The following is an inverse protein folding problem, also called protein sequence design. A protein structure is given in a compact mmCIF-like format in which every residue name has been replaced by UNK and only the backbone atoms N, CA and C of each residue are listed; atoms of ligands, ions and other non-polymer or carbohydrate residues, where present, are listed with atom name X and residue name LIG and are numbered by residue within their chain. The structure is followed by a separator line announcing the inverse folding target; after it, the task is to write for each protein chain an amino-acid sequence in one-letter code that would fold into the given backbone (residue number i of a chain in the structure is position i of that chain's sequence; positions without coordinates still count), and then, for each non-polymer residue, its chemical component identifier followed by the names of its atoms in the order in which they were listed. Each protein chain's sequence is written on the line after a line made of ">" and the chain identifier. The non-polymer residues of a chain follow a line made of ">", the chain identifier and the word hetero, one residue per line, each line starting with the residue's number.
data_IF_003696904028
#
_entry.id   IF_003696904028
#
_cell.length_a   1.000
_cell.length_b   1.000
_cell.length_c   1.000
_cell.angle_alpha   90.00
_cell.angle_beta   90.00
_cell.angle_gamma   90.00
#
_symmetry.space_group_name_H-M   'P 1'
#
loop_
_entity.id
_entity.type
_entity.pdbx_description
1 polymer ?
#
# COMPACT_ATOMS: atom_id res chain seq x y z
N UNK A 1 10.27 8.96 22.98
CA UNK A 1 9.22 7.92 23.18
C UNK A 1 8.13 7.74 21.46
N UNK A 2 8.68 6.55 21.19
CA UNK A 2 7.96 6.20 19.88
C UNK A 2 6.89 6.48 19.55
N UNK A 3 6.64 7.22 18.30
CA UNK A 3 5.26 7.61 17.72
C UNK A 3 4.63 6.17 17.21
N UNK A 4 3.60 5.95 17.67
CA UNK A 4 2.25 4.99 16.80
C UNK A 4 1.78 5.28 15.58
N UNK A 5 2.08 5.45 14.47
CA UNK A 5 1.60 5.20 13.49
C UNK A 5 0.41 4.62 12.88
N UNK A 6 -0.29 4.66 12.23
CA UNK A 6 -1.41 3.74 11.46
C UNK A 6 -1.29 3.74 9.66
N UNK A 7 -0.69 3.28 8.75
CA UNK A 7 -1.68 3.18 7.54
C UNK A 7 -2.95 2.70 7.06
N UNK A 8 -3.75 3.49 6.87
CA UNK A 8 -4.83 2.80 6.28
C UNK A 8 -4.82 2.63 4.64
N UNK A 9 -5.32 1.17 4.17
CA UNK A 9 -5.33 1.06 2.61
C UNK A 9 -6.61 0.64 2.21
N UNK A 10 -7.05 1.33 1.69
CA UNK A 10 -8.49 1.34 1.04
C UNK A 10 -8.40 0.74 -0.05
N UNK A 11 -8.87 -0.66 -0.92
CA UNK A 11 -8.80 -1.03 -2.10
C UNK A 11 -9.92 -2.02 -2.01
N UNK A 12 -10.56 -1.38 -3.68
CA UNK A 12 -11.67 -1.99 -4.27
C UNK A 12 -11.34 -3.05 -5.46
N UNK A 13 -11.68 -4.22 -5.07
CA UNK A 13 -11.54 -5.37 -6.66
C UNK A 13 -10.91 -6.53 -6.27
N UNK A 14 -11.09 -7.81 -6.81
CA UNK A 14 -10.48 -8.74 -7.73
C UNK A 14 -9.08 -8.92 -7.12
N UNK A 15 -9.09 -10.14 -6.83
CA UNK A 15 -7.72 -11.10 -6.46
C UNK A 15 -6.48 -10.35 -6.56
N UNK A 16 -6.36 -10.05 -5.49
CA UNK A 16 -4.87 -9.18 -5.40
C UNK A 16 -4.11 -9.42 -4.45
N UNK A 17 -2.58 -9.80 -4.53
CA UNK A 17 -1.24 -9.36 -3.80
C UNK A 17 -1.10 -8.54 -4.03
N UNK A 18 -0.58 -7.12 -3.18
CA UNK A 18 -0.55 -6.04 -3.23
C UNK A 18 0.71 -6.36 -2.39
N UNK A 19 1.54 -5.91 -3.17
CA UNK A 19 3.57 -5.54 -2.37
C UNK A 19 3.74 -3.84 -2.37
N UNK A 20 3.97 -3.26 -1.46
CA UNK A 20 3.64 -1.97 -1.24
C UNK A 20 5.39 -1.87 -0.95
N UNK A 21 6.48 -1.13 -1.47
CA UNK A 21 7.70 -0.80 -1.31
C UNK A 21 7.71 0.24 -0.92
N UNK A 22 7.53 -0.25 0.86
CA UNK A 22 8.22 1.19 1.35
C UNK A 22 9.59 1.73 1.37
N UNK A 23 10.03 2.55 0.65
CA UNK A 23 11.53 3.10 0.81
C UNK A 23 11.88 4.11 2.05
N UNK A 24 13.27 3.84 2.77
CA UNK A 24 13.94 4.44 2.98
C UNK A 24 13.32 6.24 4.57
N UNK A 25 13.75 5.93 5.45
CA UNK A 25 13.70 6.64 6.03
C UNK A 25 14.81 7.78 5.78
N UNK A 26 14.38 9.05 5.22
CA UNK A 26 15.42 10.40 4.88
C UNK A 26 16.10 10.45 6.38
N UNK A 27 16.93 10.48 6.71
CA UNK A 27 17.50 12.05 8.05
C UNK A 27 17.28 13.49 7.51
N UNK A 28 16.28 13.78 7.98
CA UNK A 28 16.18 15.42 7.43
C UNK A 28 17.18 15.75 8.48
N UNK A 29 18.53 15.88 7.90
CA UNK A 29 19.42 16.71 8.66
C UNK A 29 19.13 18.06 7.91
N UNK A 30 19.00 18.71 8.82
CA UNK A 30 18.51 19.94 8.86
C UNK A 30 19.97 21.26 8.68
N UNK A 31 21.34 20.80 8.07
CA UNK A 31 22.31 21.07 7.65
C UNK A 31 22.17 21.07 6.20
N UNK A 32 21.78 22.45 5.42
CA UNK A 32 22.12 22.50 4.18
C UNK A 32 23.55 22.82 3.69
N UNK A 33 23.94 21.33 3.25
CA UNK A 33 25.48 22.01 2.87
C UNK A 33 25.21 19.86 1.92
N UNK A 34 25.42 20.97 0.23
CA UNK A 34 25.20 19.81 -1.04
C UNK A 34 26.74 19.67 -0.97
N UNK A 35 27.37 18.86 -0.65
CA UNK A 35 28.84 18.59 -0.61
C UNK A 35 29.31 17.30 -1.54
N UNK A 36 29.86 17.53 -3.10
CA UNK A 36 29.92 16.96 -3.74
C UNK A 36 29.84 15.23 -3.59
N UNK A 37 29.32 15.13 -4.67
CA UNK A 37 29.16 13.12 -5.55
C UNK A 37 30.78 12.87 -5.47
N UNK A 38 31.25 12.07 -4.51
CA UNK A 38 32.73 11.39 -5.06
C UNK A 38 32.17 10.26 -5.83
N UNK A 39 32.73 10.40 -7.04
CA UNK A 39 32.23 8.78 -7.92
C UNK A 39 33.19 7.88 -7.68
N UNK A 40 32.98 6.96 -6.63
CA UNK A 40 34.06 6.14 -6.48
C UNK A 40 33.74 4.57 -5.41
N UNK A 41 32.60 4.95 -4.65
CA UNK A 41 32.31 3.91 -3.73
C UNK A 41 31.48 3.43 -4.42
N UNK A 42 31.78 2.41 -3.96
CA UNK A 42 30.38 1.29 -4.46
C UNK A 42 29.53 1.49 -3.41
N UNK A 43 28.34 1.18 -3.73
CA UNK A 43 26.89 1.66 -3.32
C UNK A 43 27.10 0.78 -1.93
N UNK A 44 27.07 1.39 -0.47
CA UNK A 44 26.80 0.70 0.42
C UNK A 44 25.53 0.16 0.86
N UNK A 45 25.52 -0.99 0.59
CA UNK A 45 24.19 -1.87 0.79
C UNK A 45 23.53 -1.48 1.83
N UNK A 46 24.12 -1.20 3.12
CA UNK A 46 23.61 -1.13 4.41
C UNK A 46 22.51 -0.06 4.17
N UNK A 47 22.18 0.99 3.70
CA UNK A 47 21.44 2.53 4.04
C UNK A 47 19.87 1.83 3.50
N UNK A 48 19.28 1.01 3.33
CA UNK A 48 17.85 0.82 3.02
C UNK A 48 17.05 0.19 4.39
N UNK A 49 17.71 -0.30 5.34
CA UNK A 49 16.71 -0.80 6.12
C UNK A 49 16.50 0.50 7.52
N UNK A 50 15.04 0.47 7.61
CA UNK A 50 14.71 0.80 8.70
C UNK A 50 14.81 0.37 10.25
N UNK A 51 16.18 0.61 11.00
CA UNK A 51 16.21 -0.34 12.41
C UNK A 51 15.14 0.42 12.92
N UNK A 52 14.65 -0.77 13.72
CA UNK A 52 13.25 -0.68 14.67
C UNK A 52 11.87 -0.51 14.61
N UNK A 53 11.91 -0.35 12.74
CA UNK A 53 10.46 -0.22 12.26
C UNK A 53 9.78 -1.31 12.69
N UNK A 54 8.72 -1.45 13.36
CA UNK A 54 7.90 -2.30 13.65
C UNK A 54 6.43 -2.31 13.38
N UNK A 55 5.99 -3.33 12.74
CA UNK A 55 4.53 -3.82 12.17
C UNK A 55 3.75 -4.41 13.36
N UNK A 56 3.00 -3.36 13.75
CA UNK A 56 1.86 -4.80 14.86
C UNK A 56 0.72 -4.97 13.62
N UNK A 57 -0.19 -6.27 14.94
CA UNK A 57 -1.19 -6.83 13.99
C UNK A 57 -1.93 -5.89 12.92
N UNK A 58 -2.38 -6.40 11.91
CA UNK A 58 -3.30 -5.78 11.28
C UNK A 58 -4.61 -5.64 11.24
N UNK A 59 -5.74 -4.87 11.10
CA UNK A 59 -6.69 -5.58 11.23
C UNK A 59 -7.66 -4.73 9.61
N UNK A 60 -8.65 -5.42 9.59
CA UNK A 60 -9.56 -5.12 8.29
C UNK A 60 -10.72 -5.43 8.45
N UNK A 61 -11.56 -5.00 7.55
CA UNK A 61 -12.93 -4.78 7.70
C UNK A 61 -13.29 -5.03 5.62
N UNK A 62 -14.66 -5.13 4.90
CA UNK A 62 -15.14 -4.78 4.33
C UNK A 62 -15.63 -6.16 4.07
N UNK A 63 -16.23 -5.70 2.48
CA UNK A 63 -17.35 -7.07 2.03
C UNK A 63 -16.02 -7.85 0.47
N UNK A 64 -15.24 -7.44 0.70
CA UNK A 64 -13.95 -8.11 -0.17
C UNK A 64 -13.00 -8.83 0.84
N UNK A 65 -12.89 -8.48 1.91
CA UNK A 65 -11.77 -9.23 3.02
C UNK A 65 -12.49 -9.43 4.13
N UNK A 66 -13.30 -10.61 4.38
CA UNK A 66 -14.18 -11.82 5.22
C UNK A 66 -12.61 -11.91 6.61
N UNK A 67 -12.96 -12.21 7.88
CA UNK A 67 -11.83 -12.40 9.03
C UNK A 67 -11.23 -13.48 8.59
N UNK A 68 -9.93 -13.72 8.42
CA UNK A 68 -9.10 -14.32 8.06
C UNK A 68 -8.47 -14.15 6.91
N UNK A 69 -8.81 -14.25 6.24
CA UNK A 69 -8.79 -13.75 4.69
C UNK A 69 -7.71 -12.85 4.12
N UNK A 70 -7.18 -11.87 4.71
CA UNK A 70 -6.08 -10.95 4.27
C UNK A 70 -4.79 -11.36 5.59
N UNK A 71 -3.92 -11.55 5.01
CA UNK A 71 -2.50 -11.31 5.74
C UNK A 71 -1.65 -10.39 5.51
N UNK A 72 -0.41 -10.04 6.52
CA UNK A 72 0.40 -8.84 6.02
C UNK A 72 1.52 -9.31 6.63
N UNK A 73 2.54 -8.83 5.76
CA UNK A 73 3.88 -9.36 5.96
C UNK A 73 4.84 -8.29 5.80
N UNK A 74 5.68 -7.74 6.84
CA UNK A 74 6.86 -6.48 6.46
C UNK A 74 8.05 -7.52 6.34
N UNK A 75 8.58 -6.89 5.38
CA UNK A 75 10.47 -7.36 5.24
C UNK A 75 10.83 -6.94 6.05
N UNK A 76 12.33 -7.76 6.56
CA UNK A 76 12.89 -8.18 7.41
C UNK A 76 14.18 -6.36 7.31
N UNK A 77 14.01 -6.05 6.80
CA UNK A 77 14.54 -4.89 6.19
C UNK A 77 13.67 -3.13 6.14
N UNK A 78 12.47 -3.64 6.73
CA UNK A 78 11.44 -2.93 6.46
C UNK A 78 11.27 -1.59 5.36
N UNK A 79 11.84 -2.86 4.30
CA UNK A 79 11.56 -1.71 3.54
C UNK A 79 10.66 -1.96 1.90
N UNK A 80 9.81 -3.45 2.90
CA UNK A 80 8.58 -3.64 1.69
C UNK A 80 7.53 -4.55 2.97
N UNK A 81 6.02 -3.99 2.26
CA UNK A 81 5.27 -4.41 2.92
C UNK A 81 4.22 -5.32 1.77
N UNK A 82 3.58 -6.91 1.87
CA UNK A 82 3.68 -7.55 0.97
C UNK A 82 1.49 -7.49 1.89
N UNK A 83 0.78 -7.61 1.07
CA UNK A 83 -0.49 -7.71 1.26
C UNK A 83 -1.11 -9.13 0.51
N UNK A 84 -1.40 -9.73 1.38
CA UNK A 84 -2.12 -11.12 0.74
C UNK A 84 -3.70 -11.02 0.81
N UNK A 85 -4.53 -11.26 -0.20
CA UNK A 85 -5.87 -11.85 0.19
C UNK A 85 -6.92 -12.78 -0.89
N UNK A 86 -6.85 -14.00 0.06
CA UNK A 86 -7.32 -15.06 0.07
C UNK A 86 -8.71 -15.25 -0.67
N UNK A 87 -9.53 -14.02 -0.39
CA UNK A 87 -10.58 -14.10 -0.58
C UNK A 87 -11.77 -12.81 -1.27
N UNK A 88 -10.81 -11.82 -2.23
CA UNK A 88 -11.32 -10.56 -2.55
C UNK A 88 -11.81 -10.90 -4.15
N UNK A 89 -12.87 -11.20 -4.46
CA UNK A 89 -13.39 -11.78 -5.64
C UNK A 89 -14.60 -10.93 -5.73
N UNK A 90 -14.75 -10.44 -6.82
CA UNK A 90 -16.07 -9.36 -7.25
C UNK A 90 -16.54 -10.52 -8.50
N UNK A 91 -17.76 -10.83 -8.41
CA UNK A 91 -18.21 -11.25 -9.65
C UNK A 91 -19.76 -10.64 -10.21
N UNK A 92 -19.88 -10.71 -11.35
CA UNK A 92 -21.22 -10.19 -11.48
C UNK A 92 -21.57 -10.85 -13.03
N UNK A 93 -23.14 -11.57 -13.47
CA UNK A 93 -23.61 -11.80 -14.35
C UNK A 93 -23.38 -13.27 -14.62
N UNK A 94 -23.49 -13.95 -15.63
CA UNK A 94 -23.79 -15.42 -15.80
C UNK A 94 -24.75 -15.74 -14.64
N UNK A 95 -23.97 -16.90 -13.57
CA UNK A 95 -25.24 -17.24 -12.82
C UNK A 95 -25.70 -16.59 -11.39
N UNK A 96 -24.95 -15.92 -11.39
CA UNK A 96 -25.36 -14.48 -10.18
C UNK A 96 -26.49 -14.08 -10.59
N UNK A 97 -26.63 -13.97 -11.53
CA UNK A 97 -28.07 -12.86 -12.08
C UNK A 97 -27.80 -11.71 -11.87
N UNK A 98 -26.66 -11.47 -11.47
CA UNK A 98 -26.32 -9.69 -10.76
C UNK A 98 -25.72 -8.93 -11.88
N UNK A 99 -26.40 -7.73 -12.38
CA UNK A 99 -25.67 -6.90 -13.57
C UNK A 99 -24.46 -6.06 -12.67
N UNK A 100 -24.16 -6.31 -11.37
CA UNK A 100 -23.67 -5.00 -10.72
C UNK A 100 -22.91 -5.66 -9.94
N UNK A 101 -21.88 -5.89 -9.34
CA UNK A 101 -20.93 -6.31 -8.16
C UNK A 101 -19.50 -5.50 -7.93
N UNK A 102 -19.62 -5.06 -6.10
CA UNK A 102 -19.08 -3.83 -5.44
C UNK A 102 -18.38 -4.78 -4.60
N UNK A 103 -16.92 -5.08 -4.43
CA UNK A 103 -16.45 -5.35 -3.12
C UNK A 103 -15.30 -3.80 -2.84
N UNK A 104 -15.53 -4.59 -1.25
CA UNK A 104 -14.42 -3.31 -0.51
C UNK A 104 -13.59 -4.06 0.20
N UNK A 105 -12.45 -3.28 0.45
CA UNK A 105 -11.63 -3.71 1.97
C UNK A 105 -11.03 -2.48 2.33
N UNK A 106 -10.55 -2.45 3.51
CA UNK A 106 -10.02 -0.98 4.84
C UNK A 106 -9.49 -1.62 5.43
N UNK A 107 -7.78 -1.81 5.59
CA UNK A 107 -7.14 -2.16 6.45
C UNK A 107 -6.30 -1.12 6.89
N UNK A 108 -5.90 -1.15 8.47
CA UNK A 108 -5.35 -0.97 8.87
C UNK A 108 -4.59 -0.87 9.76
N UNK A 109 -2.94 -0.80 9.13
CA UNK A 109 -1.91 -1.40 9.67
C UNK A 109 -1.07 -0.05 10.89
N UNK A 110 -0.94 -0.98 12.10
CA UNK A 110 -0.11 -0.10 12.78
C UNK A 110 1.42 -0.43 12.43
N UNK A 111 2.12 0.89 13.13
CA UNK A 111 3.35 0.92 12.42
C UNK A 111 4.18 1.86 14.30
N UNK A 112 5.09 0.82 14.62
CA UNK A 112 5.88 1.72 15.53
C UNK A 112 7.26 2.26 14.84
N UNK A 113 7.36 3.74 14.32
CA UNK A 113 8.44 4.27 13.62
C UNK A 113 9.44 5.07 14.62
N UNK A 114 10.61 4.52 14.72
CA UNK A 114 11.72 5.05 15.60
C UNK A 114 11.76 6.65 15.43
N UNK A 115 12.28 7.10 16.66
CA UNK A 115 12.81 8.67 16.90
C UNK A 115 13.32 8.95 15.85
N UNK A 116 13.05 10.04 15.55
CA UNK A 116 14.01 10.36 13.99
C UNK A 116 13.81 9.94 12.45
N UNK A 117 13.04 9.47 12.45
CA UNK A 117 12.56 8.38 10.89
C UNK A 117 11.08 8.55 10.81
N UNK A 118 10.99 8.80 9.38
CA UNK A 118 9.68 8.74 8.98
C UNK A 118 9.49 7.91 7.71
N UNK A 119 7.79 7.18 7.75
CA UNK A 119 7.61 6.47 6.61
C UNK A 119 7.09 7.13 5.56
N UNK A 120 7.83 6.66 4.00
CA UNK A 120 6.85 7.21 3.02
C UNK A 120 6.49 5.70 2.24
N UNK A 121 5.63 5.75 1.23
CA UNK A 121 5.11 4.94 0.31
C UNK A 121 5.77 5.50 -0.80
N UNK A 122 6.48 5.23 -1.23
CA UNK A 122 6.79 5.35 -2.42
C UNK A 122 6.26 4.48 -4.23
N UNK A 123 6.36 3.43 -3.63
CA UNK A 123 5.58 2.21 -4.55
C UNK A 123 4.67 1.43 -4.28
N UNK A 124 3.24 1.20 -5.21
CA UNK A 124 2.65 0.42 -4.76
C UNK A 124 2.25 -0.73 -6.13
N UNK A 125 2.62 -2.05 -6.19
CA UNK A 125 2.24 -2.76 -6.89
C UNK A 125 1.05 -3.55 -6.69
N UNK A 126 -0.19 -3.83 -7.53
CA UNK A 126 -1.25 -4.86 -7.59
C UNK A 126 -1.35 -5.32 -8.25
N UNK A 127 -1.75 -6.68 -8.44
CA UNK A 127 -1.56 -7.70 -8.52
C UNK A 127 -2.74 -8.87 -8.74
N UNK A 128 -3.54 -8.93 -9.62
CA UNK A 128 -4.82 -10.09 -9.60
C UNK A 128 -5.04 -10.63 -11.56
N UNK A 129 -6.33 -11.05 -10.97
CA UNK A 129 -6.95 -11.72 -12.30
C UNK A 129 -8.06 -10.68 -12.39
N UNK A 130 -8.30 -11.15 -14.09
CA UNK A 130 -9.94 -10.41 -14.64
C UNK A 130 -10.29 -11.23 -15.67
N UNK A 131 -11.23 -11.54 -15.60
CA UNK A 131 -12.15 -11.75 -16.51
C UNK A 131 -13.55 -11.19 -17.32
N UNK A 132 -13.30 -10.15 -18.08
CA UNK A 132 -14.10 -9.87 -18.51
C UNK A 132 -14.90 -9.24 -19.76
N UNK A 133 -16.36 -10.34 -19.91
CA UNK A 133 -16.86 -10.21 -21.14
C UNK A 133 -16.81 -9.26 -21.96
N UNK A 134 -16.76 -8.99 -23.29
CA UNK A 134 -17.74 -8.36 -24.41
C UNK A 134 -18.49 -7.50 -23.71
N UNK A 135 -18.50 -6.24 -23.84
CA UNK A 135 -19.65 -5.42 -23.35
C UNK A 135 -19.54 -5.25 -21.57
N UNK A 136 -19.17 -5.80 -21.20
CA UNK A 136 -18.40 -5.63 -20.05
C UNK A 136 -17.57 -4.69 -19.17
N UNK A 137 -17.66 -4.50 -18.27
CA UNK A 137 -16.46 -3.74 -17.74
C UNK A 137 -16.12 -3.84 -16.45
N UNK A 138 -14.55 -3.90 -15.77
CA UNK A 138 -14.05 -3.78 -14.21
C UNK A 138 -13.51 -2.62 -13.92
N UNK A 139 -13.66 -2.20 -12.72
CA UNK A 139 -13.08 -0.93 -11.95
C UNK A 139 -12.26 -1.81 -11.04
N UNK A 140 -11.16 -0.93 -10.72
CA UNK A 140 -10.25 -1.13 -9.48
C UNK A 140 -9.92 -0.11 -8.74
N UNK A 141 -9.59 0.62 -7.96
CA UNK A 141 -9.02 1.75 -7.57
C UNK A 141 -8.44 1.41 -5.60
N UNK A 142 -7.66 1.67 -5.41
CA UNK A 142 -7.10 2.07 -4.05
C UNK A 142 -6.05 2.81 -4.19
N UNK A 143 -5.91 3.31 -2.74
CA UNK A 143 -5.35 4.53 -1.53
C UNK A 143 -4.70 3.81 -0.37
N UNK A 144 -4.23 5.12 -0.26
CA UNK A 144 -3.69 5.11 1.22
C UNK A 144 -3.44 6.35 2.20
N UNK A 145 -4.09 6.02 3.26
CA UNK A 145 -3.39 7.09 4.02
C UNK A 145 -2.60 6.69 5.36
N UNK A 146 -1.57 8.22 5.93
CA UNK A 146 -0.96 7.93 7.69
C UNK A 146 -2.14 8.58 7.91
N UNK A 147 -2.06 7.78 9.51
CA UNK A 147 -3.04 8.11 10.18
C UNK A 147 -2.43 8.44 11.81
N UNK A 148 -2.11 9.37 12.35
CA UNK A 148 -1.88 9.25 14.60
C UNK A 148 -2.89 8.76 14.92
N UNK A 149 -2.40 7.78 15.89
CA UNK A 149 -3.22 7.18 16.91
C UNK A 149 -4.34 7.96 17.69
N UNK A 150 -4.18 9.53 17.58
CA UNK A 150 -5.52 10.68 18.31
C UNK A 150 -5.75 10.82 16.92
N UNK A 151 -6.23 10.14 16.13
CA UNK A 151 -7.51 9.93 14.91
C UNK A 151 -7.16 11.56 14.24
N UNK A 152 -5.82 12.29 13.82
CA UNK A 152 -5.56 13.48 12.89
C UNK A 152 -5.12 12.68 12.15
N UNK A 153 -5.64 12.87 10.96
CA UNK A 153 -5.01 12.61 9.38
C UNK A 153 -4.22 13.68 9.17
N UNK A 154 -3.02 13.25 8.98
CA UNK A 154 -2.07 14.36 8.59
C UNK A 154 -2.03 14.49 7.04
N UNK A 155 -3.24 13.63 6.32
CA UNK A 155 -2.88 13.64 4.84
C UNK A 155 -4.17 13.34 4.11
N UNK A 156 -4.68 14.41 3.04
CA UNK A 156 -5.72 13.90 1.88
C UNK A 156 -5.61 12.22 1.73
N UNK A 157 -6.79 11.82 1.57
CA UNK A 157 -6.79 9.88 1.23
C UNK A 157 -6.15 10.39 -0.44
N UNK A 158 -5.22 9.76 -0.30
CA UNK A 158 -4.78 9.79 -1.94
C UNK A 158 -5.27 8.45 -2.54
N UNK A 159 -5.69 8.77 -3.25
CA UNK A 159 -6.22 7.81 -4.76
C UNK A 159 -5.48 7.34 -5.59
N UNK A 160 -4.84 6.14 -5.54
CA UNK A 160 -3.15 6.25 -6.32
C UNK A 160 -3.27 5.50 -7.38
N UNK A 161 -5.27 4.75 -7.91
CA UNK A 161 -5.60 4.72 -8.99
C UNK A 161 -6.75 4.00 -8.98
N UNK A 162 -7.52 4.55 -9.78
CA UNK A 162 -8.67 3.45 -10.51
C UNK A 162 -8.28 3.59 -12.15
N UNK A 163 -8.30 1.86 -12.26
CA UNK A 163 -8.07 1.62 -13.21
C UNK A 163 -9.22 0.53 -13.83
N UNK A 164 -9.70 0.74 -15.45
CA UNK A 164 -10.50 0.41 -16.11
C UNK A 164 -10.26 -0.24 -16.87
N UNK A 165 -10.49 -1.75 -16.85
CA UNK A 165 -10.41 -2.61 -17.68
C UNK A 165 -11.69 -3.24 -18.37
N UNK A 166 -11.76 -3.10 -19.95
CA UNK A 166 -13.18 -3.33 -20.86
C UNK A 166 -13.05 -4.75 -21.66
N UNK A 167 -13.93 -4.99 -21.51
CA UNK A 167 -14.19 -6.23 -21.94
C UNK A 167 -13.68 -6.45 -23.62
N UNK A 168 -13.67 -7.92 -24.21
CA UNK A 168 -12.83 -9.40 -23.68
C UNK A 168 -11.64 -8.83 -23.18
N UNK A 169 -11.50 -9.52 -22.17
CA UNK A 169 -10.24 -9.64 -21.15
C UNK A 169 -10.12 -10.79 -20.60
N UNK A 170 -9.46 -11.44 -20.21
CA UNK A 170 -8.79 -12.79 -19.49
C UNK A 170 -7.55 -12.60 -19.32
N UNK A 171 -6.76 -12.21 -18.28
CA UNK A 171 -5.73 -12.33 -18.03
C UNK A 171 -5.29 -11.92 -16.66
N UNK A 172 -3.66 -12.02 -16.28
CA UNK A 172 -3.31 -11.76 -15.01
C UNK A 172 -2.88 -9.90 -15.01
N UNK A 173 -3.26 -8.85 -14.39
CA UNK A 173 -2.61 -7.57 -14.53
C UNK A 173 -2.27 -7.44 -13.52
N UNK A 174 -1.02 -6.32 -13.47
CA UNK A 174 0.11 -5.51 -12.76
C UNK A 174 -0.08 -4.23 -12.97
N UNK A 175 -0.84 -3.48 -12.08
CA UNK A 175 -0.56 -2.22 -11.74
C UNK A 175 0.16 -1.90 -10.69
N UNK A 176 1.07 -0.81 -11.56
CA UNK A 176 1.87 -0.23 -10.73
C UNK A 176 2.15 1.27 -10.77
N UNK A 177 1.96 1.52 -9.22
CA UNK A 177 1.74 3.30 -9.03
C UNK A 177 2.73 4.14 -7.95
N UNK A 178 3.52 4.74 -8.96
CA UNK A 178 4.73 5.76 -7.86
C UNK A 178 3.89 6.67 -7.68
N UNK A 179 4.21 6.93 -5.91
CA UNK A 179 3.72 7.92 -5.43
C UNK A 179 4.51 9.41 -5.86
N UNK A 180 4.09 9.90 -5.85
CA UNK A 180 4.99 11.51 -6.16
C UNK A 180 4.70 12.23 -5.23
N UNK A 181 5.14 12.66 -4.20
CA UNK A 181 5.15 14.00 -3.51
C UNK A 181 6.45 13.61 -2.13
N UNK A 182 6.10 14.73 -1.21
CA UNK A 182 6.98 14.23 0.07
C UNK A 182 5.92 14.07 1.09
N UNK A 183 5.21 12.82 1.09
CA UNK A 183 4.14 12.12 1.97
C UNK A 183 5.07 10.84 2.77
N UNK A 184 5.18 11.70 4.10
CA UNK A 184 6.03 11.18 5.25
C UNK A 184 4.76 10.82 6.35
N UNK A 185 5.00 9.60 7.02
CA UNK A 185 4.14 9.55 8.63
C UNK A 185 4.56 10.49 9.43
N UNK A 186 3.58 10.91 9.87
CA UNK A 186 4.52 12.09 11.31
C UNK A 186 4.29 11.37 12.61
N UNK A 187 4.61 10.42 12.11
CA UNK A 187 5.07 9.12 13.41
C UNK A 187 6.57 9.69 13.34
N UNK A 188 7.12 9.17 14.79
CA UNK A 188 8.70 9.15 14.65
C UNK A 188 9.50 10.41 15.57
N UNK A 189 8.49 11.34 15.77
CA UNK A 189 9.23 12.58 16.23
C UNK A 189 9.07 12.16 17.73
#
# INVERSE_FOLDING_TARGET
>A
MSGLCRLLLFCSFLFSSLVVNVASAQLADNSGNFSNYDEGAPPNTDSDSVPGLQMQTPSYSGTGCPQGSVSATLSPDGTSLSLLFDAYVTEAGGTTGQLRAAKNCQINIPFTVPPGYAVQVVKMDYRGFVAVPTGARSTFGAGFRFVEINGRSTNSRRVLRASVMTGPRQENFVLSSIVRGPEFSPCGR
#
